data_IF_045761976480
#
_entry.id   IF_045761976480
#
_cell.length_a   1.000
_cell.length_b   1.000
_cell.length_c   1.000
_cell.angle_alpha   90.00
_cell.angle_beta   90.00
_cell.angle_gamma   90.00
#
_symmetry.space_group_name_H-M   'P 1'
#
loop_
_entity.id
_entity.type
_entity.pdbx_description
1 polymer ?
#
# COMPACT_ATOMS: atom_id res chain seq x y z
N UNK A 1 8.24 19.10 3.13
CA UNK A 1 6.09 18.75 3.39
C UNK A 1 6.01 18.01 4.30
N UNK A 2 5.68 18.21 5.06
CA UNK A 2 4.98 17.23 6.30
C UNK A 2 4.06 16.32 6.17
N UNK A 3 4.43 15.55 6.97
CA UNK A 3 3.81 13.94 6.69
C UNK A 3 2.12 14.42 6.81
N UNK A 4 1.13 13.94 6.22
CA UNK A 4 -0.17 13.86 6.24
C UNK A 4 -0.92 12.64 7.36
N UNK A 5 -0.77 12.71 8.55
CA UNK A 5 -0.74 11.29 9.52
C UNK A 5 -2.04 10.83 9.41
N UNK A 6 -2.88 11.75 9.63
CA UNK A 6 -4.53 11.68 8.95
C UNK A 6 -4.66 10.64 7.77
N UNK A 7 -4.09 11.16 6.46
CA UNK A 7 -4.24 10.02 5.12
C UNK A 7 -3.56 8.76 5.47
N UNK A 8 -2.30 8.96 5.79
CA UNK A 8 -1.38 7.81 5.90
C UNK A 8 -2.09 6.12 6.83
N UNK A 9 -3.33 7.04 8.11
CA UNK A 9 -4.21 6.53 9.04
C UNK A 9 -5.33 5.78 8.22
N UNK A 10 -5.79 7.08 7.49
CA UNK A 10 -6.98 6.24 6.65
C UNK A 10 -6.62 5.36 5.56
N UNK A 11 -5.30 5.70 4.58
CA UNK A 11 -4.88 4.29 3.77
C UNK A 11 -4.36 3.20 4.52
N UNK A 12 -4.05 3.34 5.30
CA UNK A 12 -3.04 1.94 6.23
C UNK A 12 -4.43 1.25 6.60
N UNK A 13 -5.41 1.82 7.45
CA UNK A 13 -6.78 1.17 7.63
C UNK A 13 -7.45 0.91 6.77
N UNK A 14 -7.76 1.16 5.50
CA UNK A 14 -8.44 0.61 4.44
C UNK A 14 -8.24 -0.40 4.36
N UNK A 15 -6.88 -0.48 3.47
CA UNK A 15 -6.03 -1.94 2.89
C UNK A 15 -5.90 -2.59 4.41
N UNK A 16 -5.70 -2.82 5.14
CA UNK A 16 -5.60 -3.68 6.30
C UNK A 16 -6.67 -4.31 6.97
N UNK A 17 -7.79 -3.34 7.04
CA UNK A 17 -9.39 -3.53 7.22
C UNK A 17 -9.71 -5.32 6.90
N UNK A 18 -9.91 -5.40 5.67
CA UNK A 18 -10.31 -6.76 5.37
C UNK A 18 -9.16 -7.94 5.55
N UNK A 19 -8.04 -7.66 6.83
CA UNK A 19 -7.48 -8.62 6.66
C UNK A 19 -7.60 -9.30 8.41
N UNK A 20 -8.23 -8.26 9.10
CA UNK A 20 -8.55 -8.62 10.63
C UNK A 20 -8.82 -9.68 11.53
N UNK A 21 -9.05 -10.62 10.65
CA UNK A 21 -9.92 -11.95 10.64
C UNK A 21 -9.15 -13.15 10.70
N UNK A 22 -7.83 -12.78 9.61
CA UNK A 22 -6.34 -13.64 9.78
C UNK A 22 -5.88 -13.91 10.56
N UNK A 23 -5.65 -12.85 12.12
CA UNK A 23 -4.74 -13.38 12.67
C UNK A 23 -3.74 -12.52 12.63
N UNK A 24 -2.89 -12.56 13.52
CA UNK A 24 -1.49 -11.73 13.79
C UNK A 24 -0.19 -12.49 13.03
N UNK A 25 -0.39 -13.34 12.54
CA UNK A 25 0.76 -14.14 11.52
C UNK A 25 0.99 -13.23 10.70
N UNK A 26 0.44 -12.47 9.93
CA UNK A 26 0.07 -11.91 8.69
C UNK A 26 1.00 -10.44 8.87
N UNK A 27 1.70 -9.95 7.89
CA UNK A 27 2.53 -8.44 7.67
C UNK A 27 1.70 -7.68 6.49
N UNK A 28 1.94 -6.52 7.09
CA UNK A 28 1.90 -4.98 6.03
C UNK A 28 3.74 -4.84 5.56
N UNK A 29 3.68 -5.01 4.83
CA UNK A 29 4.82 -4.07 4.46
C UNK A 29 5.50 -2.92 3.81
N UNK A 30 6.04 -2.12 4.04
CA UNK A 30 6.34 -0.73 4.06
C UNK A 30 7.50 -0.10 3.46
N UNK A 31 7.77 -0.15 2.34
CA UNK A 31 9.31 0.34 1.46
C UNK A 31 9.49 1.81 1.60
N UNK A 32 10.11 2.17 2.27
CA UNK A 32 10.86 3.78 1.99
C UNK A 32 11.87 3.63 1.16
N UNK A 33 11.79 4.71 -0.33
CA UNK A 33 12.78 4.60 -1.09
C UNK A 33 12.99 6.77 -0.92
N UNK A 34 14.17 6.58 -1.31
CA UNK A 34 15.30 8.06 -1.44
C UNK A 34 16.13 7.74 -2.57
N UNK A 35 16.12 9.00 -3.26
CA UNK A 35 17.39 8.35 -4.66
C UNK A 35 18.40 8.51 -3.75
N UNK A 36 19.48 7.52 -4.35
CA UNK A 36 21.21 7.52 -3.95
C UNK A 36 20.70 6.76 -2.70
N UNK A 37 19.23 6.32 -1.88
CA UNK A 37 19.71 5.69 -0.79
C UNK A 37 19.33 4.09 -0.71
N UNK A 38 19.70 3.43 0.03
CA UNK A 38 19.00 2.15 0.21
C UNK A 38 17.28 1.74 0.51
N UNK A 39 16.91 0.96 -0.26
CA UNK A 39 15.52 1.27 0.41
C UNK A 39 15.47 0.34 1.78
N UNK A 40 14.74 1.36 2.48
CA UNK A 40 14.52 0.60 3.80
C UNK A 40 13.06 -0.42 3.80
N UNK A 41 12.94 -1.68 4.10
CA UNK A 41 11.92 -2.22 4.14
C UNK A 41 11.42 -2.61 5.86
N UNK A 42 10.59 -2.58 6.14
CA UNK A 42 9.53 -2.52 7.09
C UNK A 42 8.53 -3.77 7.27
N UNK A 43 8.28 -4.50 8.31
CA UNK A 43 7.18 -5.48 8.07
C UNK A 43 6.39 -5.32 9.54
N UNK A 44 5.36 -4.93 9.77
CA UNK A 44 4.57 -4.92 10.78
C UNK A 44 3.41 -5.97 10.79
N UNK A 45 3.41 -6.45 11.75
CA UNK A 45 2.03 -7.39 12.09
C UNK A 45 0.82 -7.04 12.16
N UNK A 46 -0.25 -7.31 11.68
CA UNK A 46 -1.58 -6.84 11.92
C UNK A 46 -1.99 -5.83 12.88
N UNK A 47 -2.08 -6.16 14.11
CA UNK A 47 -2.16 -5.53 15.13
C UNK A 47 -1.41 -4.56 15.31
N UNK A 48 0.04 -4.17 15.21
CA UNK A 48 0.78 -3.46 15.30
C UNK A 48 0.89 -1.88 13.73
N UNK A 49 -0.34 -1.89 13.64
CA UNK A 49 -0.82 -0.73 12.44
C UNK A 49 -0.63 0.68 12.54
N UNK A 50 -0.41 0.88 14.22
CA UNK A 50 -0.45 2.08 14.91
C UNK A 50 0.92 2.42 14.76
N UNK A 51 1.82 1.39 15.24
CA UNK A 51 3.99 1.63 14.67
C UNK A 51 3.90 1.38 13.00
N UNK A 52 3.57 0.87 12.05
CA UNK A 52 3.18 1.04 10.66
C UNK A 52 3.11 2.48 10.66
N UNK A 53 2.05 3.19 10.88
CA UNK A 53 1.82 4.22 10.88
C UNK A 53 2.44 5.45 11.29
N UNK A 54 3.19 5.47 12.17
CA UNK A 54 4.05 6.07 13.01
C UNK A 54 5.27 5.98 12.23
N UNK A 55 5.80 4.79 11.71
CA UNK A 55 7.11 4.63 10.93
C UNK A 55 6.82 5.49 9.55
N UNK A 56 5.43 5.07 8.88
CA UNK A 56 5.11 5.66 7.55
C UNK A 56 5.69 7.26 7.68
N UNK A 57 5.05 8.07 9.15
CA UNK A 57 5.26 9.48 8.80
C UNK A 57 6.32 9.66 8.97
N UNK A 58 7.21 8.71 9.81
CA UNK A 58 8.68 9.52 10.52
C UNK A 58 9.31 9.10 8.69
N UNK A 59 9.50 8.13 8.40
CA UNK A 59 10.18 7.89 7.39
C UNK A 59 10.31 9.22 6.21
N UNK A 60 8.63 9.42 5.81
CA UNK A 60 7.86 10.64 4.76
C UNK A 60 8.87 11.87 5.67
N UNK A 61 9.26 11.99 6.71
CA UNK A 61 9.54 13.47 7.85
C UNK A 61 11.01 13.62 6.71
N UNK A 62 11.56 12.46 6.88
CA UNK A 62 12.87 12.04 7.22
C UNK A 62 13.50 12.22 5.24
N UNK A 63 11.99 12.53 4.70
CA UNK A 63 12.48 12.64 3.15
C UNK A 63 12.30 11.46 1.93
N UNK A 64 11.15 10.31 2.70
CA UNK A 64 11.61 9.42 2.03
C UNK A 64 10.15 9.15 1.24
N UNK A 65 10.09 8.23 0.01
CA UNK A 65 8.50 8.12 -0.45
C UNK A 65 8.58 6.87 0.19
N UNK A 66 7.30 6.94 0.56
CA UNK A 66 6.58 5.38 1.59
C UNK A 66 5.63 4.72 0.54
N UNK A 67 6.09 3.38 0.25
CA UNK A 67 5.21 2.45 -0.55
C UNK A 67 4.47 1.40 0.08
N UNK A 68 3.76 0.38 -0.03
CA UNK A 68 2.94 -0.61 0.91
C UNK A 68 2.42 -1.43 -0.18
N UNK A 69 2.99 -2.89 0.36
CA UNK A 69 2.30 -3.85 -0.21
C UNK A 69 0.77 -4.18 0.55
N UNK A 70 -0.14 -3.61 -0.98
CA UNK A 70 -1.83 -3.52 -0.38
C UNK A 70 -1.78 -4.76 -0.59
N UNK A 71 -1.45 -6.02 -0.56
CA UNK A 71 -1.60 -7.58 -0.74
C UNK A 71 -1.13 -8.12 0.61
N UNK A 72 -1.94 -9.21 1.03
CA UNK A 72 -1.51 -9.68 2.58
C UNK A 72 0.18 -10.68 2.22
N UNK A 73 0.80 -10.81 3.44
CA UNK A 73 2.38 -11.34 3.27
C UNK A 73 2.33 -12.20 4.05
N UNK A 74 2.87 -13.46 3.54
CA UNK A 74 3.66 -14.60 4.70
C UNK A 74 4.91 -14.14 4.71
N UNK A 75 4.89 -13.55 6.37
CA UNK A 75 6.76 -13.09 6.81
C UNK A 75 7.31 -14.22 6.93
N UNK A 76 7.08 -15.31 7.42
CA UNK A 76 8.03 -16.06 7.02
C UNK A 76 8.35 -16.87 5.75
N UNK A 77 8.24 -16.86 4.49
CA UNK A 77 8.53 -16.77 3.60
C UNK A 77 9.76 -15.70 3.02
N UNK A 78 9.52 -14.49 3.80
CA UNK A 78 11.01 -13.34 4.01
C UNK A 78 12.06 -13.78 4.15
N UNK A 79 13.20 -13.37 3.32
CA UNK A 79 14.22 -12.92 3.80
C UNK A 79 14.92 -12.13 4.40
N UNK A 80 15.64 -11.90 5.48
CA UNK A 80 15.58 -10.69 6.41
C UNK A 80 16.16 -9.60 5.69
N UNK A 81 15.31 -8.50 5.63
CA UNK A 81 15.57 -7.63 5.29
C UNK A 81 15.43 -7.33 3.56
N UNK A 82 14.29 -8.24 3.11
CA UNK A 82 14.27 -8.34 2.07
C UNK A 82 12.51 -8.12 1.66
N UNK A 83 12.73 -6.84 0.38
CA UNK A 83 10.86 -6.84 0.35
C UNK A 83 10.27 -8.37 -0.13
N UNK A 84 8.95 -8.19 -0.10
CA UNK A 84 8.05 -9.21 -0.44
C UNK A 84 8.22 -9.32 -2.31
N UNK A 85 7.82 -10.30 -2.75
CA UNK A 85 7.87 -10.99 -4.04
C UNK A 85 6.57 -11.56 -4.10
N UNK A 86 6.03 -12.05 -5.49
CA UNK A 86 4.87 -12.74 -5.85
C UNK A 86 4.30 -13.61 -5.13
N UNK A 87 5.56 -14.59 -4.68
CA UNK A 87 5.73 -15.94 -4.18
C UNK A 87 5.40 -15.59 -2.76
N UNK A 88 5.54 -14.67 -1.91
CA UNK A 88 5.08 -14.34 -0.60
C UNK A 88 4.09 -13.52 -0.33
N UNK A 89 3.44 -13.16 -1.38
CA UNK A 89 2.05 -13.01 -1.15
C UNK A 89 0.79 -14.17 -1.31
N UNK A 90 0.18 -14.02 -0.36
CA UNK A 90 -0.94 -14.99 0.47
C UNK A 90 -1.95 -15.09 -0.53
N UNK A 91 -2.49 -13.38 -0.40
CA UNK A 91 -3.79 -13.46 -1.02
C UNK A 91 -3.90 -11.53 -1.21
N UNK A 92 -4.85 -11.54 -2.37
CA UNK A 92 -5.27 -10.08 -2.80
C UNK A 92 -6.53 -9.81 -2.18
N UNK A 93 -6.75 -8.59 -1.55
CA UNK A 93 -8.30 -8.23 -1.29
C UNK A 93 -8.52 -7.21 -2.30
N UNK A 94 -7.87 -6.66 -2.60
CA UNK A 94 -8.21 -5.32 -3.62
C UNK A 94 -7.28 -5.59 -4.88
N UNK A 95 -8.76 -5.42 -6.52
CA UNK A 95 -7.84 -5.34 -7.42
C UNK A 95 -7.61 -3.68 -7.38
N UNK A 96 -6.74 -3.40 -8.13
CA UNK A 96 -6.00 -1.47 -8.45
C UNK A 96 -5.49 -1.62 -9.53
N UNK A 97 -5.98 -0.22 -10.02
CA UNK A 97 -5.21 0.31 -11.01
C UNK A 97 -4.68 1.57 -10.76
N UNK A 98 -2.59 1.31 -11.06
CA UNK A 98 -1.77 2.69 -11.30
C UNK A 98 -2.41 3.91 -12.33
N UNK A 99 -3.08 4.70 -12.12
CA UNK A 99 -2.68 5.78 -13.26
C UNK A 99 -1.79 6.83 -13.16
N UNK A 100 -0.26 6.28 -13.75
CA UNK A 100 0.75 7.05 -13.87
C UNK A 100 0.68 7.71 -15.51
N UNK A 101 0.16 7.62 -16.33
CA UNK A 101 -0.01 8.26 -17.77
C UNK A 101 -0.82 9.19 -17.86
N UNK A 102 -0.84 10.66 -18.69
CA UNK A 102 -1.62 11.51 -18.88
C UNK A 102 -2.57 11.19 -18.98
N UNK A 103 -3.60 11.48 -18.19
CA UNK A 103 -5.04 11.42 -19.03
C UNK A 103 -5.82 9.91 -18.88
N UNK A 104 -4.89 9.05 -18.07
CA UNK A 104 -5.11 7.59 -17.38
C UNK A 104 -6.07 7.68 -15.99
N UNK A 105 -5.85 8.56 -15.16
CA UNK A 105 -7.13 8.37 -13.70
C UNK A 105 -8.49 9.30 -14.41
N UNK A 106 -8.50 10.70 -14.93
CA UNK A 106 -9.49 10.59 -15.33
C UNK A 106 -10.07 10.06 -16.49
N UNK A 107 -9.86 9.40 -17.36
CA UNK A 107 -10.23 8.40 -18.26
C UNK A 107 -10.57 7.00 -17.28
N UNK A 108 -9.91 6.45 -16.51
CA UNK A 108 -10.37 5.69 -15.18
C UNK A 108 -11.75 5.56 -14.36
N UNK A 109 -11.53 6.99 -13.96
CA UNK A 109 -12.97 7.76 -13.37
C UNK A 109 -13.90 7.81 -14.11
N UNK A 110 -13.94 7.80 -15.72
CA UNK A 110 -15.38 8.26 -15.92
C UNK A 110 -15.86 6.84 -16.86
N UNK A 111 -14.44 5.99 -17.00
CA UNK A 111 -15.32 4.83 -17.63
C UNK A 111 -15.57 3.69 -17.20
N UNK A 112 -14.40 3.16 -15.56
CA UNK A 112 -14.56 2.01 -14.47
C UNK A 112 -15.34 2.06 -13.90
N UNK A 113 -16.44 0.69 -13.29
CA UNK A 113 -17.18 0.68 -12.18
C UNK A 113 -16.99 1.38 -10.74
N UNK A 114 -17.47 2.22 -9.83
CA UNK A 114 -17.36 2.59 -8.87
C UNK A 114 -16.70 1.70 -8.35
N UNK A 115 -15.13 2.71 -7.20
CA UNK A 115 -14.31 2.33 -6.99
C UNK A 115 -14.73 2.70 -5.06
N UNK A 116 -14.05 1.61 -4.20
CA UNK A 116 -14.17 1.86 -2.87
C UNK A 116 -13.67 2.81 -2.60
N UNK A 117 -12.23 3.48 -3.09
CA UNK A 117 -11.13 4.33 -2.74
C UNK A 117 -10.39 4.73 -3.61
N UNK A 118 -9.81 6.46 -3.64
CA UNK A 118 -8.64 6.85 -4.70
C UNK A 118 -7.75 7.20 -3.78
N UNK A 119 -6.60 6.94 -4.12
CA UNK A 119 -4.95 7.46 -3.55
C UNK A 119 -4.63 8.64 -4.65
N UNK A 120 -4.61 9.87 -4.57
CA UNK A 120 -3.97 10.93 -5.24
C UNK A 120 -2.63 10.61 -4.57
N UNK A 121 -1.59 10.39 -5.75
CA UNK A 121 -0.48 9.80 -6.09
C UNK A 121 0.57 10.79 -6.20
N UNK A 122 -0.15 11.78 -7.12
CA UNK A 122 0.69 12.76 -7.69
C UNK A 122 -0.33 14.11 -8.33
N UNK A 123 -0.11 15.31 -8.64
CA UNK A 123 -1.00 16.17 -9.53
C UNK A 123 0.14 17.06 -10.44
N UNK A 124 1.23 16.66 -10.05
CA UNK A 124 2.30 17.16 -11.14
C UNK A 124 3.37 16.30 -11.78
N UNK A 125 3.65 16.00 -13.27
CA UNK A 125 3.11 17.06 -14.36
C UNK A 125 1.66 17.29 -14.80
N UNK A 126 1.18 15.74 -14.25
CA UNK A 126 -0.59 15.55 -14.15
C UNK A 126 -0.86 14.78 -13.09
N UNK A 127 -2.49 14.52 -13.13
CA UNK A 127 -2.80 13.72 -12.20
C UNK A 127 -2.47 12.65 -12.32
N UNK A 128 -1.91 11.97 -10.97
CA UNK A 128 -1.79 10.85 -10.76
C UNK A 128 -2.64 9.65 -9.73
N UNK A 129 -2.99 8.45 -10.19
CA UNK A 129 -4.12 7.83 -8.88
C UNK A 129 -3.98 7.20 -8.75
N UNK A 130 -4.51 6.06 -7.29
CA UNK A 130 -4.40 4.44 -7.84
C UNK A 130 -5.93 4.45 -7.10
N UNK A 131 -6.53 3.62 -7.87
CA UNK A 131 -8.15 3.10 -7.98
C UNK A 131 -8.33 1.95 -7.46
N UNK A 132 -8.84 1.61 -6.34
CA UNK A 132 -9.13 0.17 -5.57
C UNK A 132 -10.50 -0.35 -5.76
N UNK A 133 -10.75 -0.83 -5.72
CA UNK A 133 -11.82 -2.24 -5.67
C UNK A 133 -11.78 -3.24 -4.52
N UNK A 134 -12.48 -3.52 -4.04
CA UNK A 134 -12.56 -4.47 -2.72
C UNK A 134 -13.24 -5.78 -3.34
N UNK A 135 -12.40 -6.87 -3.35
CA UNK A 135 -13.10 -8.08 -3.64
C UNK A 135 -13.63 -8.69 -2.79
N UNK A 136 -15.00 -9.07 -3.03
CA UNK A 136 -15.98 -9.52 -2.58
C UNK A 136 -15.28 -10.81 -1.20
N UNK A 137 -14.55 -12.04 -2.49
CA UNK A 137 -13.57 -12.74 -1.86
C UNK A 137 -11.75 -12.35 -2.41
N UNK A 138 -11.36 -13.10 -1.29
CA UNK A 138 -9.93 -12.54 -2.04
C UNK A 138 -9.51 -13.88 -2.94
N UNK A 139 -8.50 -13.52 -3.94
CA UNK A 139 -7.80 -14.05 -5.06
C UNK A 139 -6.38 -14.67 -4.34
N UNK A 140 -6.42 -15.83 -4.27
CA UNK A 140 -4.79 -16.74 -3.74
C UNK A 140 -4.10 -16.49 -5.21
N UNK A 141 -4.53 -16.97 -6.37
CA UNK A 141 -3.97 -17.39 -7.33
C UNK A 141 -3.43 -15.74 -7.95
N UNK A 142 -2.02 -15.13 -7.79
CA UNK A 142 -1.42 -14.36 -8.34
C UNK A 142 -0.27 -13.89 -9.05
#
# INVERSE_FOLDING_TARGET
MSPDVDAIRAYLTAITNPWRELGAAQHLELRCLAEGSQTNVSLFSTDMLSKAIDHAAAMNEAGLNVYTCVNLINPTMLSPGKAAKDADILQAHFAFADCDTPGSAEALQRNAPPYDFCVITGSQPYLRCHYYWQLVEPVHDL
#
